data_IF_421550433539
#
_entry.id   IF_421550433539
#
_cell.length_a   1.000
_cell.length_b   1.000
_cell.length_c   1.000
_cell.angle_alpha   90.00
_cell.angle_beta   90.00
_cell.angle_gamma   90.00
#
_symmetry.space_group_name_H-M   'P 1'
#
loop_
_entity.id
_entity.type
_entity.pdbx_description
1 polymer ?
#
# COMPACT_ATOMS: atom_id res chain seq x y z
N UNK A 1 9.86 -18.60 -5.80
CA UNK A 1 8.91 -17.86 -6.55
C UNK A 1 8.32 -16.95 -5.13
N UNK A 2 7.46 -15.61 -5.64
CA UNK A 2 7.15 -14.67 -5.15
C UNK A 2 5.68 -15.06 -4.81
N UNK A 3 4.91 -14.67 -3.61
CA UNK A 3 3.35 -15.08 -3.78
C UNK A 3 2.53 -13.80 -3.54
N UNK A 4 1.57 -14.04 -4.26
CA UNK A 4 0.53 -12.79 -4.62
C UNK A 4 -0.66 -13.23 -3.87
N UNK A 5 -1.30 -12.63 -3.46
CA UNK A 5 -2.97 -12.93 -2.42
C UNK A 5 -3.73 -12.20 -3.71
N UNK A 6 -5.16 -12.83 -3.23
CA UNK A 6 -6.49 -12.33 -3.78
C UNK A 6 -6.93 -10.92 -3.15
N UNK A 7 -7.63 -10.08 -3.94
CA UNK A 7 -8.41 -9.19 -3.33
C UNK A 7 -9.00 -9.71 -2.11
N UNK A 8 -8.52 -8.42 -0.90
CA UNK A 8 -9.29 -8.40 0.15
C UNK A 8 -10.45 -8.00 -0.34
N UNK A 9 -11.13 -7.65 1.63
CA UNK A 9 -12.53 -7.35 1.16
C UNK A 9 -13.23 -6.06 0.54
N UNK A 10 -12.14 -4.96 0.48
CA UNK A 10 -11.81 -3.61 0.09
C UNK A 10 -12.27 -3.84 -1.37
N UNK A 11 -11.28 -4.39 -1.74
CA UNK A 11 -10.77 -4.49 -2.98
C UNK A 11 -11.68 -5.69 -3.94
N UNK A 12 -12.40 -6.31 -3.50
CA UNK A 12 -13.49 -7.11 -3.84
C UNK A 12 -14.50 -6.59 -4.60
N UNK A 13 -14.46 -5.22 -3.63
CA UNK A 13 -15.81 -4.60 -4.34
C UNK A 13 -15.13 -3.74 -5.67
N UNK A 14 -14.30 -3.08 -5.79
CA UNK A 14 -13.76 -2.53 -6.99
C UNK A 14 -13.52 -3.71 -8.06
N UNK A 15 -13.08 -4.98 -7.51
CA UNK A 15 -13.22 -5.99 -8.72
C UNK A 15 -14.60 -6.32 -9.27
N UNK A 16 -15.42 -6.32 -8.10
CA UNK A 16 -16.51 -7.05 -8.21
C UNK A 16 -17.57 -6.15 -9.44
N UNK A 17 -17.31 -4.54 -9.09
CA UNK A 17 -18.14 -3.43 -9.87
C UNK A 17 -17.76 -3.48 -10.92
N UNK A 18 -16.16 -3.60 -11.41
CA UNK A 18 -15.49 -3.10 -12.50
C UNK A 18 -15.31 -4.84 -13.67
N UNK A 19 -15.81 -5.45 -12.98
CA UNK A 19 -15.75 -6.83 -13.74
C UNK A 19 -14.04 -7.77 -14.29
N UNK A 20 -13.00 -7.24 -12.79
CA UNK A 20 -11.82 -7.41 -13.03
C UNK A 20 -11.23 -8.33 -12.29
N UNK A 21 -10.46 -9.16 -12.78
CA UNK A 21 -9.53 -9.84 -11.33
C UNK A 21 -8.31 -9.13 -10.79
N UNK A 22 -8.70 -8.54 -9.64
CA UNK A 22 -7.83 -8.39 -8.87
C UNK A 22 -6.80 -9.44 -8.26
N UNK A 23 -6.00 -8.50 -8.13
CA UNK A 23 -4.40 -9.33 -7.38
C UNK A 23 -3.74 -8.85 -6.51
N UNK A 24 -2.84 -9.28 -5.30
CA UNK A 24 -2.07 -8.39 -4.79
C UNK A 24 -0.61 -8.85 -4.21
N UNK A 25 0.16 -7.92 -3.99
CA UNK A 25 1.82 -8.13 -3.75
C UNK A 25 1.65 -7.75 -2.10
N UNK A 26 2.28 -7.87 -1.66
CA UNK A 26 2.89 -7.58 -0.42
C UNK A 26 4.30 -7.57 -0.04
N UNK A 27 4.80 -6.24 0.92
CA UNK A 27 6.04 -7.09 1.58
C UNK A 27 6.27 -6.86 3.05
N UNK A 28 7.25 -6.68 3.91
CA UNK A 28 7.11 -6.29 5.25
C UNK A 28 6.88 -5.17 5.60
N UNK A 29 5.69 -4.47 6.19
CA UNK A 29 5.41 -3.29 6.81
C UNK A 29 6.33 -3.01 7.69
N UNK A 30 6.63 -1.59 7.65
CA UNK A 30 8.05 -0.65 8.29
C UNK A 30 9.29 -0.93 7.69
N UNK A 31 9.47 -2.43 7.59
CA UNK A 31 10.68 -2.78 7.50
C UNK A 31 11.28 -2.39 5.36
N UNK A 32 9.75 -2.47 4.67
CA UNK A 32 10.55 -2.04 3.14
C UNK A 32 9.89 -0.37 3.12
N UNK A 33 9.71 0.47 4.03
CA UNK A 33 9.18 1.72 4.45
C UNK A 33 9.43 2.68 4.61
N UNK A 34 10.65 2.79 3.98
CA UNK A 34 11.75 3.99 4.43
C UNK A 34 11.54 5.40 4.40
N UNK A 35 10.75 5.36 3.49
CA UNK A 35 9.90 6.93 3.25
C UNK A 35 8.90 6.86 4.35
N UNK A 36 8.13 6.31 5.44
CA UNK A 36 7.32 6.19 6.35
C UNK A 36 7.44 7.55 7.39
N UNK A 37 6.83 7.76 7.63
CA UNK A 37 6.83 8.66 9.04
C UNK A 37 5.65 8.56 10.05
N UNK A 38 4.30 8.96 9.57
CA UNK A 38 3.05 9.07 10.50
C UNK A 38 2.23 7.86 10.48
N UNK A 39 2.95 7.00 9.25
CA UNK A 39 2.12 5.21 10.08
C UNK A 39 3.15 4.45 10.08
N UNK A 40 4.29 5.28 10.69
CA UNK A 40 5.56 4.22 10.40
C UNK A 40 5.02 2.83 11.63
N UNK A 41 4.68 1.60 11.42
CA UNK A 41 5.17 0.32 12.15
C UNK A 41 5.47 -0.43 11.47
N UNK A 42 5.80 -1.64 12.50
CA UNK A 42 5.78 -2.84 11.98
C UNK A 42 6.05 -3.67 13.32
N UNK A 43 6.18 -5.36 12.94
CA UNK A 43 5.70 -6.51 13.57
C UNK A 43 7.51 -7.20 13.35
N UNK A 44 7.89 -7.23 14.62
CA UNK A 44 8.63 -8.50 14.74
C UNK A 44 8.86 -9.53 14.14
N UNK A 45 9.70 -9.76 13.70
CA UNK A 45 10.09 -10.88 12.52
C UNK A 45 9.35 -12.45 13.13
N UNK A 46 10.19 -12.35 14.52
CA UNK A 46 10.04 -13.83 15.63
C UNK A 46 9.14 -13.20 16.05
N UNK A 47 8.36 -12.56 16.90
CA UNK A 47 7.73 -12.42 17.99
C UNK A 47 6.43 -12.37 17.46
N UNK A 48 6.22 -11.49 16.92
CA UNK A 48 5.00 -10.63 16.08
C UNK A 48 4.76 -9.57 16.81
N UNK A 49 5.86 -9.11 17.63
CA UNK A 49 5.38 -7.73 18.33
C UNK A 49 5.66 -6.80 17.91
N UNK A 50 4.01 -5.79 17.65
CA UNK A 50 4.59 -4.43 17.40
C UNK A 50 5.26 -3.15 17.90
N UNK A 51 5.98 -2.77 16.95
CA UNK A 51 6.63 -1.53 17.51
C UNK A 51 6.09 -0.32 16.58
N UNK A 52 5.61 0.99 17.12
CA UNK A 52 5.17 2.08 16.31
C UNK A 52 6.76 2.54 16.00
N UNK A 53 6.72 3.93 15.20
CA UNK A 53 8.02 4.58 14.90
C UNK A 53 7.62 5.97 16.08
N UNK A 54 8.63 6.50 15.91
CA UNK A 54 8.59 7.77 16.85
C UNK A 54 7.41 8.91 16.90
N UNK A 55 7.43 9.29 15.55
CA UNK A 55 6.64 10.00 14.94
C UNK A 55 5.24 9.73 14.49
N UNK A 56 4.97 8.34 15.07
CA UNK A 56 3.88 7.79 14.18
C UNK A 56 2.40 8.57 15.05
N UNK A 57 1.59 8.53 13.85
CA UNK A 57 0.40 9.38 14.13
C UNK A 57 -0.97 8.38 14.49
N UNK A 58 -0.93 7.12 13.35
CA UNK A 58 -1.38 6.10 13.60
C UNK A 58 -0.50 4.68 12.67
N UNK A 59 -1.37 4.13 13.45
CA UNK A 59 -0.42 2.54 13.56
C UNK A 59 -1.26 1.77 12.18
N UNK A 60 -0.07 1.84 11.15
CA UNK A 60 -0.32 0.61 9.84
C UNK A 60 -0.65 -0.38 10.06
N UNK A 61 -1.81 -0.41 9.42
CA UNK A 61 -2.85 -1.86 9.53
C UNK A 61 -1.67 -2.73 9.40
N UNK A 62 -1.62 -2.66 8.24
CA UNK A 62 -0.28 -4.00 8.22
C UNK A 62 0.49 -4.56 8.84
N UNK A 63 0.73 -3.71 9.41
CA UNK A 63 1.69 -4.16 10.63
C UNK A 63 1.18 -5.04 11.95
N UNK A 64 -0.09 -4.43 12.12
CA UNK A 64 -1.31 -5.37 12.87
C UNK A 64 -1.68 -6.36 12.88
N UNK A 65 -1.72 -6.67 11.10
CA UNK A 65 -1.62 -7.74 10.78
C UNK A 65 -0.83 -8.96 10.73
N UNK A 66 0.42 -8.41 10.34
CA UNK A 66 1.40 -9.35 10.37
C UNK A 66 1.80 -9.73 11.31
N UNK A 67 1.45 -9.18 13.07
CA UNK A 67 1.54 -9.34 14.70
C UNK A 67 0.25 -10.05 14.48
N UNK A 68 -0.43 -10.60 13.95
CA UNK A 68 -1.84 -11.36 14.32
C UNK A 68 -2.52 -12.10 13.84
N UNK A 69 -1.26 -12.61 12.35
CA UNK A 69 -1.43 -14.29 11.24
C UNK A 69 0.31 -14.14 11.11
N UNK A 70 1.04 -15.05 11.75
CA UNK A 70 2.28 -15.49 11.54
C UNK A 70 2.61 -16.09 10.22
N UNK A 71 1.15 -16.72 8.99
CA UNK A 71 1.85 -17.09 8.17
C UNK A 71 1.92 -16.44 6.52
N UNK A 72 1.15 -15.14 7.29
CA UNK A 72 1.01 -13.66 6.88
C UNK A 72 2.89 -13.02 6.71
N UNK A 73 3.35 -13.10 8.00
CA UNK A 73 4.28 -12.39 8.08
C UNK A 73 5.37 -13.34 7.62
N UNK A 74 5.48 -14.73 7.78
CA UNK A 74 6.49 -15.30 7.04
C UNK A 74 6.32 -15.36 5.44
N UNK A 75 4.86 -15.07 5.34
CA UNK A 75 4.97 -14.79 3.31
C UNK A 75 5.63 -13.35 2.82
N UNK A 76 5.53 -12.61 3.87
CA UNK A 76 5.82 -11.49 3.19
C UNK A 76 7.48 -10.76 3.46
N UNK A 77 7.96 -11.88 4.33
CA UNK A 77 9.62 -11.76 4.70
C UNK A 77 10.10 -12.84 3.90
N UNK A 78 9.65 -13.53 3.22
CA UNK A 78 10.14 -14.48 1.98
C UNK A 78 9.88 -13.76 0.89
N UNK A 79 9.05 -13.10 0.61
CA UNK A 79 8.77 -11.97 -0.50
C UNK A 79 9.90 -11.26 -1.09
N UNK A 80 10.27 -10.61 0.39
CA UNK A 80 11.41 -9.77 0.57
C UNK A 80 12.73 -10.13 0.17
N UNK A 81 12.67 -11.23 1.16
CA UNK A 81 13.92 -12.24 0.94
C UNK A 81 14.13 -12.87 -0.43
N UNK A 82 13.45 -13.24 -1.42
CA UNK A 82 13.53 -13.36 -2.60
C UNK A 82 14.10 -12.47 -3.24
N UNK A 83 13.38 -11.37 -3.27
CA UNK A 83 13.66 -10.02 -4.13
C UNK A 83 14.99 -9.41 -3.84
N UNK A 84 15.85 -9.57 -2.81
CA UNK A 84 16.50 -9.57 -2.01
C UNK A 84 17.56 -10.27 -2.81
N UNK A 85 17.69 -11.15 -3.06
CA UNK A 85 18.51 -12.30 -3.61
C UNK A 85 18.51 -12.46 -5.08
N UNK A 86 17.60 -11.74 -5.35
CA UNK A 86 17.32 -11.45 -7.07
C UNK A 86 18.06 -10.16 -7.28
N UNK A 87 17.83 -9.08 -6.43
CA UNK A 87 18.81 -7.52 -6.68
C UNK A 87 20.02 -8.14 -7.00
N UNK A 88 21.01 -9.25 -5.76
CA UNK A 88 22.09 -8.97 -6.19
C UNK A 88 22.57 -9.55 -7.16
N UNK A 89 21.71 -9.67 -8.27
CA UNK A 89 22.14 -10.30 -9.62
C UNK A 89 21.51 -9.07 -10.57
N UNK A 90 21.32 -7.73 -10.04
CA UNK A 90 20.72 -7.11 -11.22
C UNK A 90 19.36 -6.87 -11.19
N UNK A 91 19.16 -5.58 -12.04
CA UNK A 91 17.33 -5.22 -11.70
C UNK A 91 16.70 -6.31 -12.33
N UNK A 92 17.32 -6.65 -14.11
CA UNK A 92 16.33 -7.81 -15.07
C UNK A 92 16.45 -8.82 -14.02
N UNK A 93 17.24 -9.56 -13.47
CA UNK A 93 17.00 -10.67 -12.56
C UNK A 93 15.88 -10.25 -11.57
N UNK A 94 15.58 -8.92 -11.32
CA UNK A 94 14.70 -8.93 -9.77
C UNK A 94 13.06 -9.37 -10.72
N UNK A 95 13.22 -7.95 -11.79
CA UNK A 95 12.02 -8.23 -12.79
C UNK A 95 11.47 -9.65 -13.40
N UNK A 96 12.71 -10.36 -13.56
CA UNK A 96 12.09 -11.61 -14.19
C UNK A 96 11.50 -12.62 -13.30
N UNK A 97 12.46 -12.44 -11.74
CA UNK A 97 11.90 -13.16 -10.95
C UNK A 97 10.34 -12.79 -10.45
N UNK A 98 10.06 -11.24 -10.29
CA UNK A 98 8.46 -10.87 -10.42
C UNK A 98 7.75 -11.29 -11.42
N UNK A 99 8.32 -11.09 -13.18
CA UNK A 99 7.23 -11.28 -13.93
C UNK A 99 7.17 -13.12 -14.05
N UNK A 100 7.75 -13.72 -13.95
CA UNK A 100 7.97 -15.18 -13.89
C UNK A 100 7.01 -15.47 -12.68
N UNK A 101 6.70 -14.73 -11.38
CA UNK A 101 6.09 -15.05 -10.28
C UNK A 101 4.08 -14.48 -10.59
N UNK A 102 4.20 -13.50 -11.60
CA UNK A 102 2.90 -13.36 -11.32
C UNK A 102 1.99 -14.24 -11.77
N UNK A 103 0.53 -14.36 -11.08
CA UNK A 103 -0.75 -15.01 -11.44
C UNK A 103 -0.70 -14.79 -12.69
N UNK A 104 -1.22 -15.83 -13.34
CA UNK A 104 -1.81 -16.35 -14.61
C UNK A 104 -2.74 -15.43 -15.29
N UNK A 105 -4.28 -14.98 -14.40
CA UNK A 105 -4.84 -14.39 -14.51
C UNK A 105 -5.34 -13.39 -13.44
N UNK A 106 -4.78 -11.99 -13.99
CA UNK A 106 -5.55 -10.88 -13.26
C UNK A 106 -5.43 -9.99 -14.53
N UNK A 107 -6.40 -8.41 -14.28
CA UNK A 107 -6.11 -7.51 -14.77
C UNK A 107 -5.34 -6.53 -14.31
N UNK A 108 -6.01 -6.30 -13.24
CA UNK A 108 -5.14 -5.17 -11.71
C UNK A 108 -4.96 -5.98 -10.93
N UNK A 109 -3.25 -5.37 -10.85
CA UNK A 109 -2.46 -5.91 -9.65
C UNK A 109 -2.49 -4.26 -8.50
N UNK A 110 -2.68 -4.76 -7.42
CA UNK A 110 -1.90 -3.69 -6.04
C UNK A 110 -1.22 -3.88 -5.78
N UNK A 111 0.71 -3.37 -6.47
CA UNK A 111 1.31 -3.42 -5.44
C UNK A 111 1.79 -2.50 -4.37
N UNK A 112 2.03 -3.66 -3.17
CA UNK A 112 2.23 -3.09 -2.11
C UNK A 112 0.78 -2.81 -0.91
N UNK A 113 0.05 -3.50 -0.73
CA UNK A 113 -0.90 -3.73 0.42
C UNK A 113 -0.19 -3.14 1.80
N UNK A 114 1.12 -3.86 2.21
CA UNK A 114 1.26 -3.33 3.16
C UNK A 114 3.11 -3.55 2.70
N UNK A 115 3.96 -2.49 2.70
CA UNK A 115 5.63 -2.39 2.78
C UNK A 115 5.41 -1.57 1.42
N UNK A 116 6.55 -1.05 1.30
CA UNK A 116 7.02 -0.12 0.15
C UNK A 116 7.90 -0.33 -1.08
N UNK A 117 8.57 0.47 -1.76
CA UNK A 117 9.75 0.44 -3.08
C UNK A 117 10.93 0.73 -1.66
N UNK A 118 11.45 -0.46 -1.55
CA UNK A 118 12.71 -0.05 -0.30
C UNK A 118 14.47 0.35 -1.30
N UNK A 119 13.87 0.30 -2.37
CA UNK A 119 15.24 0.84 -3.58
C UNK A 119 14.92 1.34 -4.76
N UNK A 120 15.46 2.22 -5.19
CA UNK A 120 15.50 2.14 -6.53
C UNK A 120 15.46 1.20 -7.64
N UNK A 121 16.52 0.11 -7.41
CA UNK A 121 16.61 -1.35 -8.40
C UNK A 121 15.44 -1.62 -8.31
N UNK A 122 14.46 -2.27 -7.05
CA UNK A 122 13.35 -2.37 -6.90
C UNK A 122 12.22 -1.63 -7.61
N UNK A 123 11.66 -0.30 -7.45
CA UNK A 123 11.23 0.19 -8.77
C UNK A 123 11.63 -0.11 -9.91
N UNK A 124 12.87 0.37 -10.18
CA UNK A 124 12.70 -0.41 -11.72
C UNK A 124 12.36 -1.72 -11.76
N UNK A 125 12.93 -2.27 -11.70
CA UNK A 125 12.15 -3.96 -11.51
C UNK A 125 10.48 -4.08 -11.72
N UNK A 126 10.21 -2.96 -11.13
CA UNK A 126 8.66 -3.22 -11.08
C UNK A 126 7.97 -2.25 -12.44
N UNK A 127 9.07 -1.19 -12.98
CA UNK A 127 8.51 -0.25 -14.34
C UNK A 127 9.21 -1.19 -15.12
N UNK A 128 9.93 -2.13 -15.36
CA UNK A 128 10.27 -3.20 -16.13
C UNK A 128 8.90 -4.42 -16.46
N UNK A 129 8.32 -4.68 -15.17
CA UNK A 129 7.27 -6.18 -14.94
C UNK A 129 6.05 -4.88 -15.86
N UNK A 130 5.84 -3.77 -15.12
CA UNK A 130 5.01 -3.15 -16.08
C UNK A 130 4.40 -3.26 -17.87
N UNK A 131 6.04 -2.63 -18.07
CA UNK A 131 6.46 -2.46 -19.53
C UNK A 131 6.30 -3.88 -20.62
N UNK A 132 6.39 -5.09 -19.51
CA UNK A 132 6.48 -6.24 -20.24
C UNK A 132 5.20 -6.80 -19.77
N UNK A 133 3.99 -6.32 -19.49
CA UNK A 133 2.63 -6.54 -18.92
C UNK A 133 1.78 -4.94 -19.50
N UNK A 134 1.40 -4.94 -20.71
CA UNK A 134 1.04 -3.76 -21.23
C UNK A 134 -0.82 -3.47 -20.91
N UNK A 135 -1.22 -4.68 -21.09
CA UNK A 135 -2.50 -5.17 -20.89
C UNK A 135 -2.74 -5.37 -19.41
N UNK A 136 -2.06 -5.08 -18.86
CA UNK A 136 -2.45 -5.19 -17.19
C UNK A 136 -1.88 -3.73 -16.44
N UNK A 137 -3.17 -3.57 -15.61
CA UNK A 137 -2.74 -2.59 -14.77
C UNK A 137 -2.33 -3.06 -13.14
N UNK A 138 -1.01 -1.81 -12.78
CA UNK A 138 -0.23 -2.05 -12.14
C UNK A 138 -0.49 -0.80 -11.06
N UNK A 139 -1.17 -0.67 -9.95
CA UNK A 139 -0.98 0.60 -8.94
C UNK A 139 -0.58 0.02 -7.75
N UNK A 140 -0.03 1.42 -6.93
CA UNK A 140 0.70 1.19 -5.41
C UNK A 140 0.28 2.76 -5.29
N UNK A 141 0.35 2.45 -3.74
CA UNK A 141 0.64 3.87 -2.88
C UNK A 141 1.79 3.81 -2.36
N UNK A 142 2.92 5.08 -2.50
CA UNK A 142 3.94 5.16 -1.67
C UNK A 142 4.13 6.20 -1.31
N UNK A 143 4.79 6.13 0.07
CA UNK A 143 5.96 7.43 0.40
C UNK A 143 6.94 7.30 0.19
N UNK A 144 7.88 6.20 -0.36
CA UNK A 144 8.94 6.19 -1.16
C UNK A 144 9.16 7.47 -2.10
N UNK A 145 8.79 8.47 -1.98
CA UNK A 145 8.65 9.28 -3.32
C UNK A 145 9.67 9.86 -4.06
N UNK A 146 10.72 9.69 -2.74
CA UNK A 146 12.04 10.03 -3.67
C UNK A 146 12.84 9.11 -4.79
N UNK A 147 12.14 8.56 -4.77
CA UNK A 147 12.64 6.88 -5.75
C UNK A 147 12.17 7.05 -7.06
N UNK A 148 10.99 7.85 -6.89
CA UNK A 148 9.56 7.79 -7.94
C UNK A 148 10.36 9.05 -9.16
N UNK A 149 11.12 10.17 -8.50
CA UNK A 149 11.26 11.41 -9.09
C UNK A 149 12.40 11.40 -10.16
N UNK A 150 12.69 9.95 -10.15
CA UNK A 150 13.68 9.49 -11.42
C UNK A 150 13.50 9.35 -12.42
N UNK A 151 12.30 8.44 -12.36
CA UNK A 151 11.72 7.71 -13.39
C UNK A 151 10.24 8.11 -14.52
N UNK A 152 10.23 8.16 -15.28
CA UNK A 152 8.99 8.24 -16.06
C UNK A 152 8.74 7.11 -15.76
N UNK A 153 7.09 6.86 -15.64
CA UNK A 153 6.60 5.81 -14.92
C UNK A 153 5.89 5.44 -16.22
N UNK A 154 5.55 4.02 -16.80
CA UNK A 154 4.75 3.44 -18.36
C UNK A 154 3.41 3.97 -17.27
N UNK A 155 2.05 4.16 -18.77
CA UNK A 155 0.60 4.41 -18.02
C UNK A 155 -0.14 3.65 -17.48
N UNK A 156 0.53 2.13 -17.50
CA UNK A 156 -0.32 1.28 -16.58
C UNK A 156 0.34 0.95 -15.28
N UNK A 157 1.17 2.10 -14.57
CA UNK A 157 2.22 1.60 -13.57
C UNK A 157 1.88 3.24 -12.83
N UNK A 158 0.39 2.73 -12.02
CA UNK A 158 -0.40 4.25 -11.66
C UNK A 158 -0.11 4.58 -9.85
N UNK A 159 0.91 5.79 -9.57
CA UNK A 159 1.24 6.26 -8.69
C UNK A 159 0.24 6.72 -7.92
N UNK A 160 0.37 6.63 -6.53
CA UNK A 160 -0.64 7.13 -5.59
C UNK A 160 0.20 7.66 -4.49
N UNK A 161 0.39 9.19 -4.55
CA UNK A 161 1.43 9.25 -3.52
C UNK A 161 0.48 8.99 -1.71
N UNK A 162 1.58 8.73 -0.92
CA UNK A 162 0.61 8.50 0.01
C UNK A 162 1.20 9.78 1.21
N UNK A 163 0.47 10.54 1.71
CA UNK A 163 0.90 11.88 2.50
C UNK A 163 1.37 11.40 3.67
N UNK A 164 1.83 12.01 4.39
CA UNK A 164 2.45 11.47 5.74
C UNK A 164 3.61 10.68 6.24
N UNK A 165 4.31 10.98 4.99
CA UNK A 165 5.86 10.32 4.76
C UNK A 165 7.14 11.55 4.93
N UNK A 166 7.94 10.87 5.00
CA UNK A 166 9.81 12.07 4.85
C UNK A 166 9.26 12.75 3.95
N UNK A 167 9.19 12.97 2.34
CA UNK A 167 9.16 13.37 0.85
C UNK A 167 7.64 14.30 0.70
N UNK A 168 7.11 14.62 1.70
CA UNK A 168 5.96 14.88 1.21
C UNK A 168 5.74 16.46 0.17
N UNK A 169 6.89 16.82 0.75
CA UNK A 169 7.80 17.96 -0.44
C UNK A 169 7.70 17.81 -1.77
N UNK A 170 8.10 16.35 -2.50
CA UNK A 170 7.82 16.29 -3.75
C UNK A 170 6.96 16.24 -4.24
N UNK A 171 5.20 15.84 -3.55
CA UNK A 171 3.83 15.69 -3.97
C UNK A 171 3.29 16.89 -4.76
N UNK A 172 3.72 18.05 -3.73
CA UNK A 172 3.49 19.60 -3.87
C UNK A 172 4.40 19.73 -4.88
N UNK A 173 5.82 19.54 -5.06
CA UNK A 173 6.37 20.00 -6.06
C UNK A 173 6.53 19.02 -7.44
N UNK A 174 5.24 18.27 -7.77
CA UNK A 174 5.38 17.30 -8.86
C UNK A 174 4.07 17.28 -8.53
N UNK A 175 3.04 17.90 -8.06
CA UNK A 175 1.86 18.16 -8.01
C UNK A 175 0.86 16.26 -8.57
N UNK A 176 1.83 15.53 -7.81
CA UNK A 176 1.22 14.34 -7.55
C UNK A 176 0.14 13.73 -7.13
N UNK A 177 -1.31 12.90 -7.74
CA UNK A 177 -2.16 12.71 -7.09
C UNK A 177 -1.43 11.86 -5.91
N UNK A 178 -2.25 12.53 -5.45
CA UNK A 178 -2.36 11.71 -3.33
C UNK A 178 -3.14 11.11 -2.89
N UNK A 179 -3.26 10.42 -1.49
CA UNK A 179 -3.96 9.90 -0.48
C UNK A 179 -3.76 10.78 0.52
N UNK A 180 -5.03 10.90 1.20
CA UNK A 180 -4.51 11.51 3.06
C UNK A 180 -5.72 10.58 3.43
N UNK A 181 -4.82 10.30 4.56
CA UNK A 181 -5.57 9.31 5.76
C UNK A 181 -6.07 10.67 6.68
N UNK A 182 -7.56 10.28 7.08
CA UNK A 182 -8.35 11.60 7.74
C UNK A 182 -8.76 10.61 8.79
N UNK A 183 -9.21 11.57 9.91
CA UNK A 183 -9.57 10.64 10.93
C UNK A 183 -11.02 10.81 11.27
N UNK A 184 -11.55 11.59 10.42
CA UNK A 184 -13.12 11.59 10.29
C UNK A 184 -13.66 12.10 8.67
N UNK A 185 -15.26 12.16 8.78
CA UNK A 185 -15.64 12.49 7.69
C UNK A 185 -15.19 14.29 7.02
N UNK A 186 -15.74 15.04 8.22
CA UNK A 186 -15.66 16.89 8.59
C UNK A 186 -14.15 17.11 8.13
N UNK A 187 -13.32 16.02 8.46
CA UNK A 187 -11.73 16.39 7.60
C UNK A 187 -11.46 16.51 6.39
N UNK A 188 -12.08 14.78 5.83
CA UNK A 188 -12.21 14.96 4.55
C UNK A 188 -12.87 16.02 3.59
N UNK A 189 -14.01 16.52 4.19
CA UNK A 189 -15.25 17.79 3.69
C UNK A 189 -14.08 18.91 4.03
N UNK A 190 -13.65 19.23 5.08
CA UNK A 190 -12.59 20.47 5.10
C UNK A 190 -11.19 20.55 4.12
N UNK A 191 -10.64 19.50 3.72
CA UNK A 191 -9.80 19.47 2.57
C UNK A 191 -10.24 19.39 1.31
N UNK A 192 -11.98 19.23 0.84
CA UNK A 192 -12.38 19.06 -0.13
C UNK A 192 -12.04 17.79 -0.94
N UNK A 193 -11.84 16.34 -0.35
CA UNK A 193 -11.60 15.53 -0.72
C UNK A 193 -12.62 14.28 -0.89
N UNK A 194 -12.78 14.01 -1.90
CA UNK A 194 -13.68 12.11 -1.72
C UNK A 194 -12.75 11.37 -0.86
N UNK A 195 -13.82 10.40 -0.32
CA UNK A 195 -13.00 9.58 0.92
C UNK A 195 -13.35 8.25 -0.45
N UNK A 196 -12.31 7.62 -0.94
CA UNK A 196 -12.19 6.22 -1.56
C UNK A 196 -12.65 4.71 -0.81
N UNK A 197 -13.73 4.03 -0.92
CA UNK A 197 -14.27 3.07 0.11
C UNK A 197 -13.82 2.07 -0.88
N UNK A 198 -13.05 1.98 -1.95
CA UNK A 198 -12.39 1.23 -2.72
C UNK A 198 -11.41 0.68 -4.05
N UNK A 199 -10.19 1.35 -3.65
CA UNK A 199 -9.35 1.69 -4.03
C UNK A 199 -9.45 2.19 -5.70
N UNK A 200 -10.79 2.29 -5.96
CA UNK A 200 -10.90 2.75 -7.63
C UNK A 200 -10.12 4.74 -7.61
N UNK A 201 -10.14 5.16 -6.85
CA UNK A 201 -9.13 6.57 -7.30
C UNK A 201 -8.00 6.02 -7.16
N UNK A 202 -7.30 5.33 -6.38
CA UNK A 202 -5.70 4.89 -6.71
C UNK A 202 -5.31 4.84 -7.80
N UNK A 203 -6.31 3.30 -8.72
CA UNK A 203 -6.28 2.35 -9.46
C UNK A 203 -6.45 2.99 -10.58
N UNK A 204 -7.69 3.74 -11.15
CA UNK A 204 -8.29 4.65 -12.21
C UNK A 204 -8.56 6.04 -11.80
N UNK A 205 -8.66 6.72 -10.72
CA UNK A 205 -9.10 8.22 -10.87
C UNK A 205 -7.65 9.22 -10.58
N UNK A 206 -7.54 9.96 -11.28
CA UNK A 206 -6.72 11.44 -11.67
C UNK A 206 -6.67 12.11 -10.12
N UNK A 207 -7.85 12.40 -9.89
CA UNK A 207 -7.78 13.28 -8.40
C UNK A 207 -7.40 12.85 -6.91
N UNK A 208 -6.67 13.53 -6.45
CA UNK A 208 -6.42 13.10 -5.16
C UNK A 208 -7.37 12.86 -4.11
N UNK A 209 -7.41 12.46 -3.17
CA UNK A 209 -8.84 11.82 -1.88
C UNK A 209 -8.47 11.41 -0.87
N UNK A 210 -9.48 11.20 0.04
CA UNK A 210 -9.44 10.76 1.40
C UNK A 210 -9.24 9.12 1.49
N UNK A 211 -8.66 9.01 2.62
CA UNK A 211 -9.14 7.71 3.34
C UNK A 211 -9.30 7.72 4.60
N UNK A 212 -10.35 6.87 5.04
CA UNK A 212 -10.50 6.85 6.46
C UNK A 212 -9.97 6.32 7.52
N UNK A 213 -9.40 6.25 8.49
CA UNK A 213 -8.77 5.48 9.57
C UNK A 213 -9.12 4.50 9.60
N UNK A 214 -8.22 3.30 9.79
CA UNK A 214 -8.79 1.57 9.97
C UNK A 214 -7.84 1.22 10.19
N UNK A 215 -7.77 -0.22 10.80
CA UNK A 215 -6.89 -1.31 11.36
C UNK A 215 -6.88 -0.88 12.88
N UNK A 216 -5.99 -0.91 13.59
CA UNK A 216 -6.30 -1.44 15.08
C UNK A 216 -4.72 -0.09 15.76
N UNK A 217 -5.36 0.68 16.18
CA UNK A 217 -4.59 1.92 16.37
C UNK A 217 -4.11 1.14 18.29
N UNK A 218 -3.03 2.36 18.79
CA UNK A 218 -2.79 1.86 20.34
C UNK A 218 -3.92 2.46 21.14
N UNK A 219 -4.07 1.63 21.85
CA UNK A 219 -5.22 2.24 22.66
C UNK A 219 -4.90 2.91 23.78
N UNK A 220 -5.67 4.43 24.08
CA UNK A 220 -5.55 5.84 24.18
C UNK A 220 -5.05 7.05 23.36
N UNK A 221 -4.46 6.46 22.32
CA UNK A 221 -4.07 7.30 21.26
C UNK A 221 -5.40 8.16 20.58
N UNK A 222 -4.77 9.10 20.22
CA UNK A 222 -5.76 10.02 19.02
C UNK A 222 -6.76 9.01 18.05
N UNK A 223 -5.92 8.45 17.27
CA UNK A 223 -6.18 7.25 16.06
C UNK A 223 -6.62 6.39 16.86
N UNK A 224 -6.69 6.04 18.12
CA UNK A 224 -7.89 4.92 18.76
C UNK A 224 -9.29 5.28 18.88
N UNK A 225 -9.39 7.01 19.33
CA UNK A 225 -10.55 7.84 19.62
C UNK A 225 -11.08 8.07 18.60
N UNK A 226 -10.82 8.43 17.31
CA UNK A 226 -11.12 8.39 16.08
C UNK A 226 -11.85 7.33 15.88
N UNK A 227 -10.75 6.45 15.31
CA UNK A 227 -11.36 4.63 14.99
C UNK A 227 -12.96 4.63 15.80
N UNK A 228 -12.79 4.78 17.17
CA UNK A 228 -14.26 4.31 17.73
C UNK A 228 -15.27 5.25 17.57
N UNK A 229 -15.15 6.57 17.45
CA UNK A 229 -16.21 7.55 17.26
C UNK A 229 -16.92 6.51 15.18
N UNK A 230 -15.68 6.42 14.14
CA UNK A 230 -15.93 5.99 12.78
C UNK A 230 -16.71 4.84 13.15
N UNK A 231 -16.54 3.89 13.75
CA UNK A 231 -17.18 2.29 14.42
C UNK A 231 -18.89 3.21 14.60
N UNK A 232 -18.71 3.71 15.42
CA UNK A 232 -20.39 4.08 16.08
C UNK A 232 -20.91 4.53 15.02
N UNK A 233 -20.80 4.98 13.80
CA UNK A 233 -21.48 5.24 12.59
C UNK A 233 -21.49 4.11 12.02
N UNK A 234 -20.76 3.09 11.84
CA UNK A 234 -20.26 2.39 10.92
C UNK A 234 -19.68 2.11 9.55
N UNK A 235 -18.72 2.76 10.36
CA UNK A 235 -17.34 3.47 9.33
C UNK A 235 -16.23 2.87 9.83
N UNK A 236 -15.14 3.20 9.27
CA UNK A 236 -13.38 2.59 10.24
C UNK A 236 -12.95 1.28 10.37
N UNK A 237 -13.74 0.63 9.39
CA UNK A 237 -13.63 -1.13 8.95
C UNK A 237 -14.14 -1.71 7.73
N UNK A 238 -12.86 -1.66 7.00
CA UNK A 238 -13.73 -2.41 5.68
C UNK A 238 -13.97 -3.91 5.87
N UNK A 239 -14.02 -4.46 6.57
CA UNK A 239 -14.50 -5.84 6.73
C UNK A 239 -16.22 -6.27 7.11
N UNK A 240 -16.58 -5.08 7.77
CA UNK A 240 -17.68 -4.88 7.76
C UNK A 240 -18.85 -4.58 7.45
N UNK A 241 -18.52 -3.48 5.87
CA UNK A 241 -19.53 -3.09 5.31
C UNK A 241 -20.22 -4.31 4.23
N UNK A 242 -21.62 -4.48 5.09
CA UNK A 242 -22.31 -5.59 4.43
C UNK A 242 -22.38 -5.08 2.74
N UNK A 243 -22.24 -6.09 1.87
CA UNK A 243 -22.21 -6.30 0.87
C UNK A 243 -23.96 -6.29 0.11
#
# INVERSE_FOLDING_TARGET
>A
MLKFKDANGKLKKMAKRLGVKLKTFTLPAGYTCGGAKDCLAYADRKTGKVRDGKETQFRCFMASLEATFPSLRAMVWENYEHLQAALKNGVDACADLIHNSLPKKFDVMRVHVGGDYFSKEYLQAWIEVAKRNPDKVFYSYSKSLHLFKQFALPENLVLTASRGGKYDDLIDLHAWKEAIVVFSEEEAEELDLEIDHDDSHAAFGAKSFALLLHGTQPKGSEASVALSALRKIGKGGYSNAKV
#
